data_IF_094293416898
#
_entry.id   IF_094293416898
#
_cell.length_a   1.000
_cell.length_b   1.000
_cell.length_c   1.000
_cell.angle_alpha   90.00
_cell.angle_beta   90.00
_cell.angle_gamma   90.00
#
_symmetry.space_group_name_H-M   'P 1'
#
loop_
_entity.id
_entity.type
_entity.pdbx_description
1 polymer ?
#
# COMPACT_ATOMS: atom_id res chain seq x y z
N UNK A 1 28.20 30.94 15.00
CA UNK A 1 29.37 31.45 13.89
C UNK A 1 30.23 30.01 14.10
N UNK A 2 30.25 29.32 12.63
CA UNK A 2 31.89 28.33 12.58
C UNK A 2 31.25 27.86 11.68
N UNK A 3 31.57 28.52 9.91
CA UNK A 3 31.41 27.08 8.43
C UNK A 3 32.67 26.46 8.55
N UNK A 4 32.02 25.36 8.61
CA UNK A 4 33.37 23.95 7.86
C UNK A 4 33.20 23.76 6.45
N UNK A 5 33.85 24.31 5.56
CA UNK A 5 33.48 23.79 4.33
C UNK A 5 34.66 22.09 4.62
N UNK A 6 34.02 21.26 3.18
CA UNK A 6 34.49 20.35 3.55
C UNK A 6 35.14 19.95 2.02
N UNK A 7 36.06 19.35 1.49
CA UNK A 7 36.75 20.29 0.65
C UNK A 7 36.71 18.66 -0.35
N UNK A 8 36.07 18.65 -1.30
CA UNK A 8 36.16 17.53 -2.41
C UNK A 8 37.27 16.77 -2.87
N UNK A 9 38.17 16.32 -2.90
CA UNK A 9 39.32 15.75 -3.54
C UNK A 9 38.63 14.72 -4.65
N UNK A 10 39.15 14.83 -5.71
CA UNK A 10 38.85 14.32 -7.01
C UNK A 10 40.18 13.80 -7.38
N UNK A 11 40.36 12.61 -7.29
CA UNK A 11 41.11 11.34 -7.85
C UNK A 11 40.71 10.70 -8.88
N UNK A 12 41.70 11.34 -10.60
CA UNK A 12 42.00 10.93 -11.71
C UNK A 12 42.84 10.08 -11.48
N UNK A 13 43.01 8.19 -11.79
CA UNK A 13 43.73 7.54 -12.16
C UNK A 13 43.07 7.66 -13.31
N UNK A 14 44.31 7.80 -14.08
CA UNK A 14 44.41 7.17 -15.66
C UNK A 14 45.82 5.67 -15.21
N UNK A 15 44.98 4.79 -15.53
CA UNK A 15 45.69 3.94 -16.07
C UNK A 15 45.93 3.05 -17.41
N UNK A 16 47.02 2.86 -18.06
CA UNK A 16 47.32 2.64 -19.34
C UNK A 16 47.06 0.90 -19.70
N UNK A 17 46.37 0.80 -20.89
CA UNK A 17 46.33 -0.56 -21.76
C UNK A 17 47.67 -0.96 -22.17
N UNK A 18 47.66 -2.51 -21.53
CA UNK A 18 48.89 -3.46 -21.75
C UNK A 18 48.02 -4.34 -22.76
N UNK A 19 48.78 -4.24 -23.63
CA UNK A 19 47.91 -5.39 -24.89
C UNK A 19 48.87 -6.82 -24.34
N UNK A 20 48.38 -8.07 -24.00
CA UNK A 20 48.74 -8.87 -24.18
C UNK A 20 48.63 -10.34 -25.37
N UNK A 21 49.99 -10.68 -25.33
CA UNK A 21 49.73 -11.73 -26.60
C UNK A 21 48.88 -12.65 -26.15
N UNK A 22 48.43 -13.63 -27.54
CA UNK A 22 47.81 -14.59 -27.67
C UNK A 22 48.73 -15.73 -27.15
N UNK A 23 48.38 -16.57 -26.41
CA UNK A 23 49.08 -18.01 -25.98
C UNK A 23 48.24 -19.08 -26.58
N UNK A 24 49.20 -20.24 -26.64
CA UNK A 24 48.17 -21.20 -28.00
C UNK A 24 47.56 -21.91 -26.66
N UNK A 25 45.87 -22.45 -27.15
CA UNK A 25 45.28 -23.35 -26.40
C UNK A 25 45.74 -24.79 -26.23
N UNK A 26 45.53 -25.09 -25.12
CA UNK A 26 45.51 -26.73 -24.89
C UNK A 26 43.76 -27.30 -24.89
N UNK A 27 44.15 -28.35 -25.85
CA UNK A 27 42.57 -29.02 -26.22
C UNK A 27 42.20 -29.73 -24.70
N UNK A 28 40.69 -29.32 -24.51
CA UNK A 28 40.22 -29.64 -23.42
C UNK A 28 39.60 -30.77 -23.33
N UNK A 29 38.96 -32.05 -22.28
CA UNK A 29 39.03 -33.24 -22.15
C UNK A 29 38.40 -33.24 -22.45
N UNK A 30 37.13 -34.20 -22.85
CA UNK A 30 35.61 -34.53 -23.26
C UNK A 30 34.87 -34.41 -21.65
N UNK A 31 33.72 -33.34 -21.82
CA UNK A 31 32.75 -33.36 -20.77
C UNK A 31 32.12 -34.65 -20.28
N UNK A 32 32.28 -35.19 -19.46
CA UNK A 32 31.20 -35.96 -18.88
C UNK A 32 29.77 -35.07 -18.41
N UNK A 33 28.84 -35.50 -19.47
CA UNK A 33 27.71 -35.13 -19.19
C UNK A 33 27.42 -35.23 -17.57
N UNK A 34 26.99 -34.01 -16.92
CA UNK A 34 26.46 -34.48 -15.54
C UNK A 34 25.03 -33.46 -16.02
N UNK A 35 23.94 -34.87 -15.91
CA UNK A 35 22.83 -34.30 -16.09
C UNK A 35 22.35 -34.48 -14.90
N UNK A 36 22.43 -32.68 -14.58
CA UNK A 36 21.94 -32.03 -13.58
C UNK A 36 20.29 -32.38 -13.36
N UNK A 37 20.40 -33.16 -12.55
CA UNK A 37 18.47 -32.64 -12.35
C UNK A 37 18.37 -31.51 -11.16
N UNK A 38 17.92 -30.64 -12.21
CA UNK A 38 17.17 -28.86 -12.08
C UNK A 38 16.06 -29.57 -11.21
N UNK A 39 16.09 -29.77 -9.74
CA UNK A 39 14.79 -29.84 -8.94
C UNK A 39 14.59 -28.89 -9.33
N UNK A 40 13.15 -28.77 -10.32
CA UNK A 40 12.51 -27.46 -10.41
C UNK A 40 11.91 -26.75 -9.23
N UNK A 41 12.24 -25.88 -8.51
CA UNK A 41 11.78 -25.32 -7.10
C UNK A 41 10.09 -24.84 -7.45
N UNK A 42 9.37 -24.95 -6.67
CA UNK A 42 8.15 -24.93 -6.61
C UNK A 42 7.54 -23.62 -7.06
N UNK A 43 7.33 -22.96 -8.06
CA UNK A 43 7.16 -21.50 -8.42
C UNK A 43 6.10 -21.29 -7.76
N UNK A 44 6.54 -20.97 -6.29
CA UNK A 44 5.21 -19.63 -5.81
C UNK A 44 4.56 -19.02 -6.58
N UNK A 45 3.45 -18.26 -6.38
CA UNK A 45 2.49 -16.88 -6.60
C UNK A 45 2.87 -16.35 -6.53
N UNK A 46 3.19 -15.00 -7.15
CA UNK A 46 4.05 -13.56 -6.82
C UNK A 46 3.57 -13.16 -5.31
N UNK A 47 1.96 -13.76 -4.90
CA UNK A 47 0.99 -13.27 -4.19
C UNK A 47 1.45 -13.95 -2.85
N UNK A 48 2.62 -15.16 -2.88
CA UNK A 48 2.78 -15.97 -1.54
C UNK A 48 3.85 -15.14 -0.84
N UNK A 49 3.32 -15.05 0.43
CA UNK A 49 4.20 -14.60 1.47
C UNK A 49 4.96 -15.80 2.56
N UNK A 50 6.15 -15.78 2.14
CA UNK A 50 6.89 -17.05 3.55
C UNK A 50 6.36 -16.81 4.60
N UNK A 51 5.49 -18.39 5.30
CA UNK A 51 5.82 -18.17 6.95
C UNK A 51 4.26 -17.17 7.27
N UNK A 52 3.03 -17.14 5.95
CA UNK A 52 2.20 -17.07 6.43
C UNK A 52 1.34 -17.83 5.51
N UNK A 53 0.37 -18.42 6.30
CA UNK A 53 -0.43 -19.76 5.41
C UNK A 53 -2.43 -19.41 5.00
N UNK A 54 -2.33 -19.87 4.00
CA UNK A 54 -3.38 -19.22 3.28
C UNK A 54 -4.73 -18.99 4.25
N UNK A 55 -4.84 -20.10 5.12
CA UNK A 55 -5.89 -19.33 5.86
C UNK A 55 -6.28 -18.34 6.38
N UNK A 56 -4.69 -18.01 7.35
CA UNK A 56 -4.68 -16.53 7.91
C UNK A 56 -4.79 -15.60 7.43
N UNK A 57 -3.94 -15.53 5.77
CA UNK A 57 -4.08 -14.82 4.59
C UNK A 57 -6.27 -13.98 4.52
N UNK A 58 -6.41 -15.47 4.49
CA UNK A 58 -8.04 -15.29 4.74
C UNK A 58 -8.48 -14.85 5.51
N UNK A 59 -8.27 -15.34 7.18
CA UNK A 59 -8.80 -14.43 8.20
C UNK A 59 -8.16 -13.17 8.40
N UNK A 60 -7.40 -12.77 7.90
CA UNK A 60 -7.00 -11.26 7.63
C UNK A 60 -7.89 -10.23 6.71
N UNK A 61 -8.14 -11.02 5.58
CA UNK A 61 -8.58 -10.33 4.39
C UNK A 61 -9.89 -10.36 4.86
N UNK A 62 -10.39 -11.22 5.44
CA UNK A 62 -11.72 -11.03 5.91
C UNK A 62 -12.27 -9.97 7.00
N UNK A 63 -11.74 -10.13 8.64
CA UNK A 63 -11.67 -9.26 8.87
C UNK A 63 -11.85 -7.55 8.18
N UNK A 64 -10.31 -7.58 7.98
CA UNK A 64 -10.21 -5.92 7.26
C UNK A 64 -11.24 -5.40 6.16
N UNK A 65 -11.38 -6.42 5.29
CA UNK A 65 -12.11 -5.90 4.29
C UNK A 65 -13.50 -6.16 4.30
N UNK A 66 -14.18 -6.97 4.90
CA UNK A 66 -15.68 -7.55 5.18
C UNK A 66 -16.14 -7.46 6.46
N UNK A 67 -15.63 -7.16 8.00
CA UNK A 67 -15.98 -7.39 8.82
C UNK A 67 -16.23 -5.87 9.68
N UNK A 68 -17.02 -4.53 8.65
CA UNK A 68 -17.21 -3.41 8.70
C UNK A 68 -18.12 -3.23 10.65
N UNK A 69 -17.26 -2.23 11.85
CA UNK A 69 -17.26 -2.10 12.74
C UNK A 69 -19.34 -1.35 12.83
N UNK A 70 -19.38 -1.10 11.74
CA UNK A 70 -20.49 -0.20 11.75
C UNK A 70 -21.35 -1.00 10.79
N UNK A 71 -21.95 -1.93 10.41
CA UNK A 71 -23.44 -2.83 9.82
C UNK A 71 -24.43 -1.80 10.23
N UNK A 72 -25.00 -0.87 10.04
CA UNK A 72 -26.39 -0.01 10.77
C UNK A 72 -27.42 -1.52 10.62
N UNK A 73 -27.17 -2.21 9.02
CA UNK A 73 -28.38 -2.82 8.64
C UNK A 73 -28.45 -4.80 8.76
N UNK A 74 -27.47 -5.22 9.18
CA UNK A 74 -27.48 -6.23 10.25
C UNK A 74 -27.00 -7.67 8.86
N UNK A 75 -26.77 -6.92 7.49
CA UNK A 75 -26.42 -8.06 7.11
C UNK A 75 -24.92 -8.32 6.53
N UNK A 76 -24.47 -9.60 6.12
CA UNK A 76 -23.12 -9.66 6.08
C UNK A 76 -22.58 -8.67 5.13
N UNK A 77 -21.23 -7.99 5.33
CA UNK A 77 -20.47 -7.39 4.64
C UNK A 77 -20.18 -7.88 3.42
N UNK A 78 -20.03 -7.46 2.47
CA UNK A 78 -19.80 -7.39 1.05
C UNK A 78 -18.68 -6.86 0.41
N UNK A 79 -17.32 -6.75 -0.39
CA UNK A 79 -16.35 -6.40 -0.87
C UNK A 79 -16.54 -5.47 -1.54
N UNK A 80 -16.50 -4.20 -0.95
CA UNK A 80 -16.15 -2.90 -1.15
C UNK A 80 -14.99 -2.28 -1.50
N UNK A 81 -14.71 -2.04 -2.99
CA UNK A 81 -13.51 -1.05 -3.57
C UNK A 81 -14.07 -0.39 -4.50
N UNK A 82 -12.79 0.49 -4.95
CA UNK A 82 -12.86 1.87 -6.19
C UNK A 82 -12.93 0.61 -7.24
N UNK A 83 -13.78 0.85 -8.71
CA UNK A 83 -13.55 0.34 -9.88
C UNK A 83 -13.53 1.33 -10.88
N UNK A 84 -13.59 2.43 -10.57
CA UNK A 84 -13.38 3.65 -11.04
C UNK A 84 -12.19 4.58 -11.26
N UNK A 85 -11.12 5.13 -12.00
CA UNK A 85 -10.03 5.97 -11.50
C UNK A 85 -10.15 6.90 -10.47
N UNK A 86 -9.44 7.08 -9.51
CA UNK A 86 -9.80 7.94 -8.32
C UNK A 86 -8.66 9.22 -8.74
N UNK A 87 -9.47 10.40 -8.80
CA UNK A 87 -8.89 12.14 -8.73
C UNK A 87 -8.99 12.62 -7.19
N UNK A 88 -8.01 12.92 -6.53
CA UNK A 88 -7.80 13.05 -5.31
C UNK A 88 -7.69 14.54 -5.69
N UNK A 89 -8.16 15.34 -4.49
CA UNK A 89 -7.42 16.57 -4.20
C UNK A 89 -7.00 17.06 -3.01
N UNK A 90 -5.78 17.74 -2.55
CA UNK A 90 -5.15 17.86 -1.16
C UNK A 90 -5.65 19.34 -1.42
N UNK A 91 -5.95 19.91 0.13
CA UNK A 91 -6.22 21.13 0.64
C UNK A 91 -5.82 21.09 2.23
N UNK A 92 -5.41 22.65 2.69
CA UNK A 92 -5.12 22.75 4.55
C UNK A 92 -3.81 23.05 4.06
N UNK A 93 -2.84 22.75 6.02
CA UNK A 93 -2.58 23.21 6.48
C UNK A 93 -1.07 21.87 6.14
N UNK A 94 -0.59 21.01 4.77
CA UNK A 94 0.00 19.97 4.15
C UNK A 94 1.79 20.78 4.29
N UNK A 95 1.97 20.22 4.63
CA UNK A 95 3.71 20.11 3.96
C UNK A 95 4.32 19.25 2.90
N UNK A 96 5.45 19.72 2.73
CA UNK A 96 5.81 19.21 0.88
C UNK A 96 6.45 17.67 1.80
N UNK A 97 6.14 16.91 2.91
CA UNK A 97 6.88 16.38 3.15
C UNK A 97 5.69 15.12 3.30
N UNK A 98 4.08 15.62 3.77
CA UNK A 98 3.40 14.98 3.74
C UNK A 98 2.88 14.35 2.31
N UNK A 99 2.76 15.36 1.41
CA UNK A 99 2.69 15.56 -0.36
C UNK A 99 3.74 14.58 -0.76
N UNK A 100 4.34 14.26 -0.31
CA UNK A 100 5.98 13.73 -0.50
C UNK A 100 5.50 11.49 -0.10
N UNK A 101 5.09 11.75 0.75
CA UNK A 101 4.17 10.22 1.21
C UNK A 101 2.75 9.97 0.86
N UNK A 102 2.37 10.95 0.34
CA UNK A 102 1.02 10.70 -0.22
C UNK A 102 0.82 10.48 -1.81
N UNK A 103 2.04 10.83 -2.62
CA UNK A 103 2.76 10.93 -4.10
C UNK A 103 3.31 9.44 -4.38
N UNK A 104 4.11 9.03 -3.38
CA UNK A 104 4.63 7.69 -3.13
C UNK A 104 4.06 6.48 -2.87
N UNK A 105 3.16 6.54 -1.90
CA UNK A 105 1.73 5.82 -1.69
C UNK A 105 1.33 5.61 -3.33
N UNK A 106 0.41 6.80 -3.18
CA UNK A 106 0.00 6.98 -5.16
C UNK A 106 0.83 5.86 -6.30
N UNK A 107 1.61 6.29 -6.66
CA UNK A 107 2.55 5.93 -7.16
C UNK A 107 2.73 4.40 -7.23
N UNK A 108 3.08 3.63 -6.20
CA UNK A 108 3.32 2.68 -5.55
C UNK A 108 1.68 1.27 -6.04
N UNK A 109 0.44 1.89 -5.66
CA UNK A 109 -0.71 1.73 -5.90
C UNK A 109 -1.40 1.61 -7.60
N UNK A 110 -0.10 2.39 -8.50
CA UNK A 110 -0.91 2.95 -9.52
C UNK A 110 0.11 1.48 -10.35
N UNK A 111 0.88 0.69 -9.64
CA UNK A 111 1.74 -0.39 -10.09
C UNK A 111 1.01 -1.52 -9.73
N UNK A 112 0.12 -1.96 -8.67
CA UNK A 112 -0.73 -2.44 -8.62
C UNK A 112 -1.51 -3.79 -9.75
N UNK A 113 -1.96 -4.66 -9.93
CA UNK A 113 -2.69 -5.39 -10.63
C UNK A 113 -4.05 -5.13 -11.01
N UNK A 114 -5.27 -4.93 -11.48
CA UNK A 114 -6.46 -4.29 -11.61
C UNK A 114 -6.69 -3.11 -10.45
N UNK A 115 -5.83 -2.40 -9.92
CA UNK A 115 -5.80 -0.89 -9.71
C UNK A 115 -6.82 -0.41 -10.53
N UNK A 116 -7.85 0.47 -10.10
CA UNK A 116 -7.96 1.69 -11.41
C UNK A 116 -7.51 2.81 -11.69
N UNK A 117 -6.50 3.03 -10.47
CA UNK A 117 -5.35 4.30 -11.17
C UNK A 117 -6.16 5.08 -10.04
N UNK A 118 -4.80 6.07 -9.40
CA UNK A 118 -4.89 7.18 -8.33
C UNK A 118 -3.99 8.81 -9.20
N UNK A 119 -4.67 9.32 -9.47
CA UNK A 119 -3.81 10.62 -9.37
C UNK A 119 -4.90 11.92 -9.00
N UNK A 120 -3.68 13.13 -8.82
CA UNK A 120 -4.03 14.46 -8.29
C UNK A 120 -5.40 15.16 -9.48
N UNK A 121 -6.24 15.84 -8.57
CA UNK A 121 -7.67 16.17 -9.49
C UNK A 121 -6.68 17.41 -9.98
N UNK A 122 -7.14 18.27 -11.00
CA UNK A 122 -7.09 19.70 -11.90
C UNK A 122 -7.71 20.57 -11.11
N UNK A 123 -8.86 20.17 -10.27
CA UNK A 123 -9.52 20.74 -9.42
C UNK A 123 -10.40 20.11 -8.30
N UNK A 124 -11.23 20.59 -7.35
CA UNK A 124 -11.59 20.28 -6.29
C UNK A 124 -13.09 19.47 -7.02
N UNK A 125 -13.43 20.05 -7.91
CA UNK A 125 -14.95 20.18 -8.41
C UNK A 125 -14.66 18.30 -9.41
N UNK A 126 -13.26 18.00 -9.67
CA UNK A 126 -13.20 16.69 -10.06
C UNK A 126 -12.81 15.85 -9.08
N UNK A 127 -12.26 16.05 -7.93
CA UNK A 127 -11.95 15.41 -7.08
C UNK A 127 -13.44 14.09 -6.58
N UNK A 128 -13.14 13.00 -7.01
CA UNK A 128 -13.85 12.01 -5.77
C UNK A 128 -13.37 11.72 -4.50
N UNK A 129 -11.41 12.16 -4.15
CA UNK A 129 -11.37 11.68 -3.13
C UNK A 129 -10.68 13.16 -2.32
N UNK A 130 -11.53 13.52 -1.64
CA UNK A 130 -10.82 14.69 -0.81
C UNK A 130 -10.08 14.69 0.54
N UNK A 131 -9.06 15.28 0.55
CA UNK A 131 -7.86 15.14 1.54
C UNK A 131 -7.67 16.33 1.99
N UNK A 132 -8.03 16.69 3.63
CA UNK A 132 -7.81 17.90 3.85
C UNK A 132 -7.03 17.53 5.40
N UNK A 133 -5.96 18.67 5.12
CA UNK A 133 -4.76 19.12 6.50
C UNK A 133 -5.35 20.11 7.50
N UNK A 134 -6.34 19.74 8.59
CA UNK A 134 -6.59 20.55 9.26
C UNK A 134 -6.18 20.52 10.79
N UNK A 135 -6.61 21.43 11.61
CA UNK A 135 -7.06 21.44 13.00
C UNK A 135 -8.52 20.17 13.34
N UNK A 136 -7.63 20.24 14.46
CA UNK A 136 -9.29 19.49 15.27
C UNK A 136 -10.78 19.52 15.00
N UNK A 137 -10.88 20.98 15.27
CA UNK A 137 -12.53 21.48 15.11
C UNK A 137 -12.90 21.88 13.57
N UNK A 138 -12.07 21.91 13.08
CA UNK A 138 -12.07 21.97 11.07
C UNK A 138 -12.43 20.43 10.94
N UNK A 139 -11.67 19.97 11.01
CA UNK A 139 -12.13 18.13 10.93
C UNK A 139 -13.52 17.60 11.59
N UNK A 140 -13.75 17.62 13.01
CA UNK A 140 -14.88 17.61 13.36
C UNK A 140 -15.84 18.72 13.04
N UNK A 141 -15.95 19.88 12.45
CA UNK A 141 -16.50 20.11 11.25
C UNK A 141 -17.03 19.62 10.20
N UNK A 142 -16.00 19.26 9.31
CA UNK A 142 -16.12 18.63 8.08
C UNK A 142 -16.75 17.03 8.41
N UNK A 143 -16.28 16.45 9.29
CA UNK A 143 -16.88 14.76 9.60
C UNK A 143 -17.22 14.60 10.81
N UNK A 144 -17.40 15.59 11.44
CA UNK A 144 -18.45 15.20 12.76
C UNK A 144 -17.80 14.77 13.84
N UNK A 145 -18.33 14.92 15.19
CA UNK A 145 -17.61 15.17 16.66
C UNK A 145 -17.28 13.95 16.78
N UNK A 146 -17.43 13.01 16.56
CA UNK A 146 -16.80 11.51 16.86
C UNK A 146 -15.22 11.77 16.25
N UNK A 147 -14.83 12.43 15.33
CA UNK A 147 -13.41 12.75 15.50
C UNK A 147 -12.51 13.40 16.13
N UNK A 148 -12.95 13.78 17.27
CA UNK A 148 -12.35 14.37 18.34
C UNK A 148 -11.15 13.51 19.17
N UNK A 149 -10.28 13.52 18.93
CA UNK A 149 -8.76 12.60 19.95
C UNK A 149 -8.30 11.98 18.48
N UNK A 150 -8.75 11.65 17.35
CA UNK A 150 -8.02 11.47 16.35
C UNK A 150 -7.31 12.10 15.95
N UNK A 151 -6.29 11.35 14.74
CA UNK A 151 -4.76 11.59 14.21
C UNK A 151 -5.13 12.15 13.04
N UNK A 152 -6.31 11.01 12.23
CA UNK A 152 -6.73 11.03 11.07
C UNK A 152 -8.01 10.52 11.14
N UNK A 153 -9.05 10.56 10.16
CA UNK A 153 -9.86 9.87 9.46
C UNK A 153 -10.54 9.65 8.25
N UNK A 154 -10.93 8.85 8.13
CA UNK A 154 -11.63 8.67 6.77
C UNK A 154 -13.23 8.06 6.87
N UNK A 155 -13.87 8.72 5.81
CA UNK A 155 -15.22 8.11 5.35
C UNK A 155 -15.53 8.38 3.60
N UNK A 156 -15.94 6.99 3.49
CA UNK A 156 -16.83 7.17 1.55
C UNK A 156 -18.35 6.82 1.65
N UNK A 157 -18.28 7.14 0.77
CA UNK A 157 -20.24 6.42 0.35
C UNK A 157 -19.47 5.27 -0.89
N UNK A 158 -20.48 4.26 -0.99
CA UNK A 158 -20.73 3.41 -2.19
C UNK A 158 -22.24 3.24 -2.33
N UNK A 159 -22.09 2.91 -3.75
CA UNK A 159 -22.97 2.21 -4.28
C UNK A 159 -22.62 1.16 -5.18
N UNK A 160 -23.70 0.08 -5.10
CA UNK A 160 -23.48 -1.15 -5.80
C UNK A 160 -22.34 -2.00 -5.33
N UNK A 161 -21.88 -1.86 -4.13
CA UNK A 161 -20.70 -2.35 -3.08
C UNK A 161 -19.26 -1.79 -4.11
N UNK A 162 -19.39 -0.45 -4.72
CA UNK A 162 -18.63 0.57 -5.02
C UNK A 162 -18.16 1.74 -4.44
N UNK A 163 -16.83 1.99 -4.22
CA UNK A 163 -16.83 3.30 -3.55
C UNK A 163 -16.82 4.55 -4.74
N UNK A 164 -17.31 4.81 -4.40
CA UNK A 164 -17.58 6.34 -5.74
C UNK A 164 -16.93 7.62 -5.13
N UNK A 165 -16.50 8.04 -3.96
CA UNK A 165 -16.74 9.37 -2.87
C UNK A 165 -15.74 8.70 -1.81
N UNK A 166 -14.58 9.66 -1.19
CA UNK A 166 -13.61 9.59 0.05
C UNK A 166 -13.99 11.44 0.52
N UNK A 167 -13.81 10.85 1.52
CA UNK A 167 -13.14 12.32 2.66
C UNK A 167 -12.22 11.88 3.57
N UNK A 168 -11.02 12.19 3.42
CA UNK A 168 -9.85 11.88 4.02
C UNK A 168 -9.47 13.19 5.12
N UNK A 169 -9.30 13.66 6.78
CA UNK A 169 -9.12 14.71 7.20
C UNK A 169 -7.71 14.08 8.28
N UNK A 170 -6.82 14.61 8.51
CA UNK A 170 -5.26 14.55 8.78
C UNK A 170 -5.26 15.83 9.91
N UNK A 171 -4.83 15.33 10.93
CA UNK A 171 -4.48 16.50 12.04
C UNK A 171 -3.26 17.27 11.56
N UNK A 172 -2.97 18.58 11.07
CA UNK A 172 -1.93 19.42 10.70
C UNK A 172 -1.12 19.89 11.90
N UNK A 173 -1.58 19.88 13.19
CA UNK A 173 -0.95 19.97 14.41
C UNK A 173 0.06 18.86 14.68
N UNK A 174 0.10 17.69 14.47
CA UNK A 174 0.53 16.64 14.91
C UNK A 174 1.75 16.24 14.66
N UNK A 175 3.29 15.69 14.60
CA UNK A 175 4.52 15.52 14.65
C UNK A 175 4.28 14.71 13.20
N UNK A 176 5.40 15.21 12.40
CA UNK A 176 5.62 14.89 11.39
C UNK A 176 5.56 13.24 10.82
N UNK A 177 6.14 12.77 12.14
CA UNK A 177 6.39 11.45 12.30
C UNK A 177 5.38 10.53 12.15
N UNK A 178 4.42 10.76 13.06
CA UNK A 178 2.98 10.38 13.60
C UNK A 178 2.44 10.89 12.09
N UNK A 179 2.44 11.85 11.69
CA UNK A 179 1.48 11.96 10.21
C UNK A 179 1.54 11.51 8.88
N UNK A 180 2.99 11.11 8.61
CA UNK A 180 3.58 10.25 7.84
C UNK A 180 2.54 8.78 8.47
N UNK A 181 2.99 8.55 9.48
CA UNK A 181 1.80 7.37 9.61
C UNK A 181 0.43 6.91 9.19
N UNK A 182 -0.38 8.01 10.07
CA UNK A 182 -1.52 8.61 9.63
C UNK A 182 -1.77 8.83 8.27
N UNK A 183 -1.30 8.99 7.20
CA UNK A 183 -1.47 9.44 5.88
C UNK A 183 -1.84 7.90 5.29
N UNK A 184 -0.94 6.94 5.86
CA UNK A 184 -0.92 6.10 4.87
C UNK A 184 -1.94 5.14 5.45
N UNK A 185 -2.38 5.05 6.56
CA UNK A 185 -3.12 4.12 7.33
C UNK A 185 -4.65 4.84 6.48
N UNK A 186 -5.06 6.04 6.75
CA UNK A 186 -6.41 6.69 6.53
C UNK A 186 -6.45 6.60 4.38
N UNK A 187 -5.57 7.04 4.07
CA UNK A 187 -5.31 6.52 2.74
C UNK A 187 -5.58 4.78 2.57
N UNK A 188 -4.87 3.73 3.19
CA UNK A 188 -5.16 2.62 2.85
C UNK A 188 -6.50 2.10 2.86
N UNK A 189 -7.85 2.46 4.53
CA UNK A 189 -8.53 2.57 4.84
C UNK A 189 -9.86 2.79 3.72
N UNK A 190 -9.62 3.97 3.23
CA UNK A 190 -10.30 4.85 1.83
C UNK A 190 -9.97 3.84 0.52
N UNK A 191 -9.44 2.85 0.55
CA UNK A 191 -9.28 2.12 -0.43
C UNK A 191 -10.28 1.06 -0.58
N UNK A 192 -10.76 0.31 0.48
CA UNK A 192 -11.63 -0.52 0.96
C UNK A 192 -11.47 -1.62 1.88
N UNK A 193 -10.06 -1.46 2.70
CA UNK A 193 -9.86 -2.05 3.92
C UNK A 193 -10.76 -1.13 5.12
N UNK A 194 -11.57 -1.68 5.62
CA UNK A 194 -12.83 -0.32 6.52
C UNK A 194 -12.43 -1.04 7.92
N UNK A 195 -11.28 -1.64 8.40
CA UNK A 195 -11.38 -1.97 9.84
C UNK A 195 -10.14 -1.79 10.35
N UNK A 196 -9.48 -1.45 11.25
CA UNK A 196 -8.41 -2.05 12.02
C UNK A 196 -8.02 -3.36 12.12
N UNK A 197 -7.35 -3.63 12.71
CA UNK A 197 -6.72 -5.35 12.98
C UNK A 197 -5.97 -5.78 14.27
N UNK A 198 -7.02 -6.40 15.02
CA UNK A 198 -5.34 -7.02 16.26
C UNK A 198 -4.48 -7.94 15.89
N UNK A 199 -4.83 -8.85 14.79
CA UNK A 199 -4.49 -9.70 14.04
C UNK A 199 -2.80 -10.18 13.53
N UNK A 200 -2.58 -8.81 13.14
CA UNK A 200 -1.25 -8.15 12.48
C UNK A 200 -0.87 -6.74 13.57
N UNK A 201 0.33 -6.92 14.05
CA UNK A 201 0.88 -5.84 14.99
C UNK A 201 1.96 -5.04 14.36
N UNK A 202 2.59 -5.83 12.75
CA UNK A 202 3.27 -5.19 11.61
C UNK A 202 2.68 -4.53 10.72
N UNK A 203 1.39 -4.57 10.89
CA UNK A 203 0.41 -4.04 9.29
C UNK A 203 0.16 -2.25 9.76
N UNK A 204 0.15 -1.62 8.85
CA UNK A 204 -0.39 -0.28 8.80
C UNK A 204 -2.11 0.23 9.48
N UNK A 205 -2.68 -1.00 9.43
CA UNK A 205 -3.81 -0.72 10.58
C UNK A 205 -4.00 -1.10 11.48
N UNK A 206 -3.25 -1.27 12.22
CA UNK A 206 -2.48 -2.23 13.73
C UNK A 206 -3.63 -1.48 14.49
N UNK A 207 -4.83 -1.99 15.23
CA UNK A 207 -5.93 -1.12 16.02
C UNK A 207 -4.70 -0.66 17.32
N UNK A 208 -3.84 -1.01 17.43
CA UNK A 208 -2.33 -0.82 18.75
C UNK A 208 -1.67 0.60 18.10
N UNK A 209 -1.46 1.35 19.22
CA UNK A 209 -0.40 1.99 19.18
C UNK A 209 0.45 1.81 18.08
N UNK A 210 1.19 2.31 16.92
CA UNK A 210 2.42 2.37 16.28
C UNK A 210 2.34 3.02 15.49
N UNK A 211 3.64 3.47 14.23
CA UNK A 211 3.61 4.55 13.54
C UNK A 211 4.87 4.11 12.68
N UNK A 212 4.40 3.01 11.34
CA UNK A 212 4.86 2.28 10.60
C UNK A 212 4.86 3.92 9.46
N UNK A 213 6.58 3.27 8.84
CA UNK A 213 6.67 4.88 7.51
C UNK A 213 6.54 4.21 6.52
N UNK A 214 5.73 2.85 6.22
CA UNK A 214 5.79 2.46 5.01
C UNK A 214 4.76 1.42 5.05
N UNK A 215 4.55 0.94 4.34
CA UNK A 215 3.67 -0.73 3.85
C UNK A 215 4.46 -1.81 4.17
N UNK A 216 4.13 -2.69 4.74
CA UNK A 216 4.41 -4.04 5.31
C UNK A 216 4.47 -4.82 3.65
N UNK A 217 5.06 -6.12 4.17
CA UNK A 217 4.89 -7.01 2.97
C UNK A 217 3.51 -7.60 3.03
N UNK A 218 2.59 -7.82 4.26
CA UNK A 218 1.39 -8.04 4.14
C UNK A 218 0.15 -6.66 3.99
N UNK A 219 0.54 -5.76 4.49
CA UNK A 219 -0.33 -4.56 3.83
C UNK A 219 -0.42 -4.67 1.85
N UNK A 220 0.91 -4.47 1.55
CA UNK A 220 0.76 -4.78 0.12
C UNK A 220 0.02 -5.82 -0.80
N UNK A 221 0.48 -7.10 0.35
CA UNK A 221 -0.26 -8.32 -0.11
C UNK A 221 -2.05 -8.12 0.11
N UNK A 222 -2.39 -7.70 0.80
CA UNK A 222 -3.88 -7.20 1.08
C UNK A 222 -4.59 -6.34 0.03
N UNK A 223 -3.79 -5.42 -0.01
CA UNK A 223 -4.09 -4.80 -1.37
C UNK A 223 -4.35 -5.41 -2.94
N UNK A 224 -3.11 -6.18 -2.84
CA UNK A 224 -3.02 -6.90 -4.26
C UNK A 224 -4.18 -7.67 -4.32
N UNK A 225 -4.26 -8.58 -3.01
CA UNK A 225 -5.48 -9.26 -3.12
C UNK A 225 -6.68 -8.67 -3.37
N UNK A 226 -6.91 -7.43 -2.54
CA UNK A 226 -8.52 -6.72 -2.79
C UNK A 226 -8.42 -6.17 -4.28
N UNK A 227 -7.40 -5.58 -5.22
CA UNK A 227 -7.58 -5.27 -6.21
C UNK A 227 -7.39 -6.15 -7.30
N UNK A 228 -7.40 -7.50 -7.26
CA UNK A 228 -7.01 -8.39 -8.19
C UNK A 228 -8.30 -8.48 -9.31
N UNK A 229 -7.80 -9.22 -10.25
CA UNK A 229 -9.09 -8.71 -11.25
C UNK A 229 -10.24 -9.90 -11.13
N UNK A 230 -10.03 -11.39 -10.22
CA UNK A 230 -11.04 -12.20 -9.49
C UNK A 230 -11.67 -11.70 -8.57
N UNK A 231 -11.05 -10.66 -8.15
CA UNK A 231 -12.41 -9.87 -6.61
C UNK A 231 -12.88 -9.10 -7.67
N UNK A 232 -14.25 -9.14 -7.05
CA UNK A 232 -15.44 -8.18 -7.97
C UNK A 232 -15.67 -7.53 -6.89
N UNK A 233 -16.61 -6.41 -6.72
CA UNK A 233 -17.64 -5.69 -5.85
C UNK A 233 -18.49 -6.81 -5.82
N UNK A 234 -19.04 -6.59 -4.42
CA UNK A 234 -20.22 -7.43 -3.77
C UNK A 234 -19.62 -8.71 -3.29
N UNK A 235 -18.60 -9.56 -3.33
CA UNK A 235 -18.42 -10.86 -3.09
C UNK A 235 -18.63 -10.85 -1.44
N UNK A 236 -18.64 -12.03 -1.20
CA UNK A 236 -19.14 -12.55 -0.03
C UNK A 236 -17.41 -12.96 0.56
N UNK A 237 -17.81 -13.33 2.12
CA UNK A 237 -16.26 -14.11 2.78
C UNK A 237 -16.12 -15.26 1.86
N UNK A 238 -16.95 -15.76 1.64
CA UNK A 238 -16.95 -17.47 0.80
C UNK A 238 -16.13 -17.21 -0.85
N UNK A 239 -16.61 -16.32 -1.19
CA UNK A 239 -16.40 -16.47 -2.40
C UNK A 239 -15.07 -15.42 -2.53
N UNK A 240 -14.67 -14.78 -1.70
CA UNK A 240 -13.11 -14.08 -1.41
C UNK A 240 -12.72 -15.07 -0.97
N UNK A 241 -12.13 -15.73 -0.41
CA UNK A 241 -11.78 -16.72 0.41
C UNK A 241 -11.26 -18.26 -0.56
N UNK A 242 -12.55 -18.34 -2.24
CA UNK A 242 -12.22 -19.26 -2.87
C UNK A 242 -11.05 -18.91 -3.67
N UNK A 243 -11.10 -17.21 -3.77
CA UNK A 243 -10.06 -16.59 -4.90
C UNK A 243 -8.92 -16.58 -4.36
N UNK A 244 -8.89 -16.20 -2.71
CA UNK A 244 -7.67 -16.00 -2.45
C UNK A 244 -6.49 -17.44 -2.17
N UNK A 245 -7.59 -18.78 -1.94
CA UNK A 245 -6.91 -19.67 -2.29
C UNK A 245 -6.28 -20.21 -3.49
N UNK A 246 -7.11 -19.88 -4.50
CA UNK A 246 -6.25 -20.31 -6.09
C UNK A 246 -5.38 -18.99 -6.63
N UNK A 247 -5.31 -17.85 -5.80
CA UNK A 247 -4.26 -17.00 -6.19
C UNK A 247 -2.93 -17.39 -5.46
N UNK A 248 -3.35 -17.52 -4.07
CA UNK A 248 -1.76 -17.58 -2.86
C UNK A 248 -0.79 -19.22 -3.51
N UNK A 249 -1.36 -19.67 -4.52
CA UNK A 249 -0.22 -21.22 -4.44
C UNK A 249 0.12 -20.59 -5.91
#
# INVERSE_FOLDING_TARGET
MKRMIALVLLCLFLTGCAVAEPQPENPLPPEQGQTGNEQSQPQHSPLYLPGLEVDEVITYFNEVCLDAEITTSGNPSLLQKWDSPIYYWIDGDYTDQDLAVLEGFAHWLNTVEGFPGIQQAESPLQAKMHIHFCLPDAMASTMGDWTYGLDGAVTFNYRDNRIYHATICYRSDIAQEIRNSVILEEIYNGLGPIQDTDLRSDSIIYAGYSIPQSLTAVDELLLRLLYHPQMICGMDAAQCAEVIRQLYY
#
